data_IF_564739911445
#
_entry.id   IF_564739911445
#
_cell.length_a   1.000
_cell.length_b   1.000
_cell.length_c   1.000
_cell.angle_alpha   90.00
_cell.angle_beta   90.00
_cell.angle_gamma   90.00
#
_symmetry.space_group_name_H-M   'P 1'
#
loop_
_entity.id
_entity.type
_entity.pdbx_description
1 polymer ?
#
# COMPACT_ATOMS: atom_id res chain seq x y z
N UNK A 1 49.20 -0.98 84.09
CA UNK A 1 47.86 -1.64 84.54
C UNK A 1 47.15 -1.87 82.74
N UNK A 2 47.06 -2.66 82.23
CA UNK A 2 46.42 -3.00 80.98
C UNK A 2 46.26 -2.70 79.91
N UNK A 3 46.44 -2.20 78.89
CA UNK A 3 45.54 -2.53 77.17
C UNK A 3 44.86 -3.35 77.22
N UNK A 4 44.13 -3.69 75.87
CA UNK A 4 43.70 -2.64 74.87
C UNK A 4 42.34 -3.14 74.44
N UNK A 5 41.64 -2.27 73.14
CA UNK A 5 40.60 -3.03 72.44
C UNK A 5 39.23 -2.87 72.23
N UNK A 6 39.71 -1.45 70.98
CA UNK A 6 38.42 -2.76 69.59
C UNK A 6 37.07 -1.17 69.62
N UNK A 7 36.76 -1.39 68.51
CA UNK A 7 35.48 -1.20 67.59
C UNK A 7 35.06 -0.09 67.29
N UNK A 8 35.12 0.88 66.17
CA UNK A 8 35.10 1.22 64.59
C UNK A 8 34.03 0.93 64.31
N UNK A 9 33.38 1.68 63.47
CA UNK A 9 32.50 2.71 62.05
C UNK A 9 31.43 3.37 62.38
N UNK A 10 31.45 4.36 61.56
CA UNK A 10 29.87 4.48 61.42
C UNK A 10 29.01 5.80 61.38
N UNK A 11 29.58 6.71 60.38
CA UNK A 11 29.12 7.86 60.22
C UNK A 11 27.76 7.31 58.74
N UNK A 12 26.63 7.55 59.57
CA UNK A 12 25.21 7.39 58.42
C UNK A 12 25.12 8.89 57.61
N UNK A 13 25.45 9.26 56.18
CA UNK A 13 24.83 9.40 55.60
C UNK A 13 23.36 9.33 55.44
N UNK A 14 22.52 10.42 54.77
CA UNK A 14 21.11 9.75 54.41
C UNK A 14 20.89 9.66 53.11
N UNK A 15 21.15 8.14 52.62
CA UNK A 15 20.75 7.16 51.57
C UNK A 15 19.35 8.24 50.74
N UNK A 16 20.12 8.77 49.38
CA UNK A 16 19.01 9.44 49.02
C UNK A 16 17.92 8.44 47.97
N UNK A 17 17.00 8.78 47.96
CA UNK A 17 15.78 7.74 47.50
C UNK A 17 16.80 6.75 45.94
N UNK A 18 15.98 5.47 45.66
CA UNK A 18 16.29 4.99 44.47
C UNK A 18 15.75 5.54 43.69
N UNK A 19 16.37 5.76 41.92
CA UNK A 19 15.52 6.58 41.07
C UNK A 19 14.37 5.01 40.35
N UNK A 20 13.33 4.76 40.98
CA UNK A 20 12.53 4.55 40.33
C UNK A 20 11.02 5.03 40.10
N UNK A 21 11.32 6.55 39.89
CA UNK A 21 10.97 7.79 38.98
C UNK A 21 11.14 7.52 37.64
N UNK A 22 12.63 7.37 37.31
CA UNK A 22 12.97 7.20 35.77
C UNK A 22 13.03 5.87 34.90
N UNK A 23 12.53 4.69 35.79
CA UNK A 23 12.18 3.77 35.06
C UNK A 23 10.59 3.20 34.71
N UNK A 24 9.48 3.96 35.67
CA UNK A 24 8.48 4.25 35.18
C UNK A 24 8.23 5.06 34.27
N UNK A 25 8.65 6.18 33.95
CA UNK A 25 8.76 7.18 32.86
C UNK A 25 9.00 6.73 31.54
N UNK A 26 10.12 5.71 31.88
CA UNK A 26 10.82 5.28 30.46
C UNK A 26 9.96 3.71 29.89
N UNK A 27 9.25 3.15 30.56
CA UNK A 27 8.24 2.29 30.41
C UNK A 27 7.62 2.82 29.64
N UNK A 28 6.51 3.82 30.31
CA UNK A 28 5.45 5.15 29.70
C UNK A 28 5.75 5.18 28.44
N UNK A 29 6.78 6.14 28.54
CA UNK A 29 7.55 6.54 26.68
C UNK A 29 7.64 5.24 25.94
N UNK A 30 7.70 4.21 26.63
CA UNK A 30 7.52 2.90 25.46
C UNK A 30 6.13 2.42 25.39
N UNK A 31 5.81 2.58 26.31
CA UNK A 31 4.68 2.36 25.96
C UNK A 31 3.75 2.92 24.95
N UNK A 32 3.73 4.52 25.50
CA UNK A 32 3.14 5.50 24.18
C UNK A 32 3.80 5.47 22.65
N UNK A 33 5.30 4.79 22.71
CA UNK A 33 6.24 4.90 20.93
C UNK A 33 5.25 3.98 20.66
N UNK A 34 4.75 2.67 21.44
CA UNK A 34 4.28 1.51 20.77
C UNK A 34 2.79 1.21 19.90
N UNK A 35 2.14 1.98 21.07
CA UNK A 35 0.78 2.26 20.46
C UNK A 35 0.51 3.64 19.56
N UNK A 36 1.47 4.64 19.65
CA UNK A 36 1.67 5.45 18.39
C UNK A 36 1.92 4.47 17.23
N UNK A 37 2.92 3.69 16.89
CA UNK A 37 3.06 2.78 15.83
C UNK A 37 2.55 1.69 15.63
N UNK A 38 1.49 1.68 16.33
CA UNK A 38 0.07 0.22 15.81
C UNK A 38 -1.12 1.37 15.50
N UNK A 39 -0.94 2.41 16.20
CA UNK A 39 -1.94 3.46 15.53
C UNK A 39 -2.05 3.78 13.93
N UNK A 40 -0.54 3.60 13.65
CA UNK A 40 -0.14 3.88 11.94
C UNK A 40 -0.54 3.25 11.06
N UNK A 41 0.46 1.89 11.84
CA UNK A 41 0.09 0.51 10.88
C UNK A 41 -0.81 0.60 10.63
N UNK A 42 -2.27 0.05 11.68
CA UNK A 42 -3.48 0.51 11.00
C UNK A 42 -3.93 1.21 10.51
N UNK A 43 -3.35 2.72 10.65
CA UNK A 43 -4.45 3.37 9.52
C UNK A 43 -3.94 2.85 7.79
N UNK A 44 -2.64 2.83 8.18
CA UNK A 44 -2.15 2.09 6.77
C UNK A 44 -2.38 0.81 6.09
N UNK A 45 -2.77 0.02 6.95
CA UNK A 45 -3.18 -1.44 6.69
C UNK A 45 -5.24 -1.57 6.19
N UNK A 46 -5.62 -0.26 6.86
CA UNK A 46 -7.02 0.24 6.47
C UNK A 46 -6.96 0.55 5.24
N UNK A 47 -5.86 1.38 5.06
CA UNK A 47 -6.51 2.60 3.42
C UNK A 47 -6.06 1.57 2.27
N UNK A 48 -4.68 0.27 2.88
CA UNK A 48 -4.72 -0.85 1.76
C UNK A 48 -5.80 -1.23 1.02
N UNK A 49 -6.48 -1.86 2.60
CA UNK A 49 -7.83 -2.87 2.36
C UNK A 49 -8.68 -1.74 1.33
N UNK A 50 -8.87 -0.96 1.47
CA UNK A 50 -10.01 -0.21 0.78
C UNK A 50 -9.76 -0.15 -0.78
N UNK A 51 -8.08 0.35 -1.02
CA UNK A 51 -7.42 0.27 -1.96
C UNK A 51 -7.86 -0.86 -2.83
N UNK A 52 -7.59 -1.94 -2.60
CA UNK A 52 -7.47 -3.09 -2.73
C UNK A 52 -8.74 -3.51 -3.47
N UNK A 53 -10.12 -3.54 -2.62
CA UNK A 53 -10.90 -3.67 -3.00
C UNK A 53 -11.47 -2.70 -3.90
N UNK A 54 -11.52 -1.65 -3.74
CA UNK A 54 -12.00 -0.16 -4.88
C UNK A 54 -11.38 -0.97 -6.25
N UNK A 55 -10.08 -0.89 -6.24
CA UNK A 55 -9.31 -1.33 -7.59
C UNK A 55 -9.80 -2.99 -8.01
N UNK A 56 -10.13 -3.97 -7.12
CA UNK A 56 -10.86 -4.91 -7.30
C UNK A 56 -11.90 -5.25 -7.91
N UNK A 57 -12.91 -4.36 -7.57
CA UNK A 57 -14.52 -4.18 -7.67
C UNK A 57 -14.67 -3.38 -9.12
N UNK A 58 -13.64 -1.95 -9.09
CA UNK A 58 -13.38 -1.88 -10.60
C UNK A 58 -13.53 -2.34 -11.81
N UNK A 59 -12.51 -2.81 -11.24
CA UNK A 59 -12.06 -4.19 -12.65
C UNK A 59 -12.80 -5.44 -12.82
N UNK A 60 -13.62 -5.76 -11.70
CA UNK A 60 -15.07 -6.62 -11.78
C UNK A 60 -16.01 -6.16 -12.51
N UNK A 61 -16.16 -4.92 -12.06
CA UNK A 61 -17.36 -3.95 -13.07
C UNK A 61 -17.10 -3.97 -14.65
N UNK A 62 -15.81 -4.09 -15.02
CA UNK A 62 -14.98 -3.68 -16.57
C UNK A 62 -15.14 -4.96 -17.37
N UNK A 63 -15.51 -5.95 -16.10
CA UNK A 63 -15.34 -7.85 -16.69
C UNK A 63 -16.62 -8.24 -17.41
N UNK A 64 -17.72 -7.87 -15.94
CA UNK A 64 -18.72 -8.44 -16.58
C UNK A 64 -19.74 -8.05 -15.73
N UNK A 65 -19.59 -6.43 -16.16
CA UNK A 65 -20.86 -5.31 -16.40
C UNK A 65 -21.08 -4.68 -17.56
N UNK A 66 -22.35 -4.23 -18.18
CA UNK A 66 -22.42 -3.31 -19.17
C UNK A 66 -21.82 -1.59 -18.92
N UNK A 67 -21.63 -1.32 -18.00
CA UNK A 67 -20.67 -0.49 -17.60
C UNK A 67 -22.23 0.75 -17.25
N UNK A 68 -21.78 2.06 -16.68
CA UNK A 68 -22.80 2.72 -16.36
C UNK A 68 -24.16 4.23 -17.44
N UNK A 69 -23.18 4.07 -18.40
CA UNK A 69 -24.04 4.44 -19.57
C UNK A 69 -24.45 4.06 -19.87
N UNK A 70 -24.31 2.80 -20.54
CA UNK A 70 -25.88 2.01 -20.87
C UNK A 70 -26.07 1.74 -20.22
N UNK A 71 -25.88 1.21 -19.25
CA UNK A 71 -26.67 0.46 -17.72
C UNK A 71 -28.18 1.58 -17.71
N UNK A 72 -27.63 3.17 -17.49
CA UNK A 72 -28.52 4.32 -17.64
C UNK A 72 -29.94 3.99 -18.52
N UNK A 73 -28.90 3.85 -19.49
CA UNK A 73 -30.11 4.27 -21.16
C UNK A 73 -30.53 3.08 -21.52
N UNK A 74 -30.35 1.98 -20.73
CA UNK A 74 -31.68 1.02 -20.66
C UNK A 74 -32.68 1.14 -19.59
N UNK A 75 -31.84 1.40 -18.61
CA UNK A 75 -32.53 0.92 -17.24
C UNK A 75 -33.41 2.21 -16.90
N UNK A 76 -32.92 3.55 -16.89
CA UNK A 76 -33.67 5.24 -16.84
C UNK A 76 -33.43 4.78 -15.44
N UNK A 77 -34.70 5.96 -14.95
CA UNK A 77 -34.94 6.37 -13.19
C UNK A 77 -35.50 5.03 -12.43
N UNK A 78 -35.23 3.83 -12.80
CA UNK A 78 -35.98 2.85 -12.39
C UNK A 78 -35.50 2.84 -10.87
N UNK A 79 -36.18 2.37 -9.71
CA UNK A 79 -36.24 2.32 -8.41
C UNK A 79 -35.79 0.71 -8.08
N UNK A 80 -35.74 -0.17 -8.83
CA UNK A 80 -35.59 -1.78 -8.49
C UNK A 80 -34.00 -1.58 -7.50
N UNK A 81 -34.24 -2.70 -6.98
CA UNK A 81 -33.14 -2.81 -5.90
C UNK A 81 -31.86 -3.23 -7.04
N UNK A 82 -31.90 -3.70 -7.93
CA UNK A 82 -30.62 -3.71 -8.78
C UNK A 82 -30.39 -2.45 -9.51
N UNK A 83 -31.24 -1.52 -9.98
CA UNK A 83 -31.07 -0.18 -10.16
C UNK A 83 -30.05 0.44 -9.33
N UNK A 84 -30.83 0.91 -7.88
CA UNK A 84 -30.39 1.39 -6.73
C UNK A 84 -29.09 0.91 -6.41
N UNK A 85 -28.76 -0.61 -5.99
CA UNK A 85 -27.26 -1.22 -5.88
C UNK A 85 -26.17 -0.57 -7.25
N UNK A 86 -26.85 -0.61 -8.28
CA UNK A 86 -25.97 -0.18 -9.63
C UNK A 86 -25.64 1.46 -9.49
N UNK A 87 -26.66 2.12 -9.35
CA UNK A 87 -26.13 3.59 -8.90
C UNK A 87 -25.70 3.82 -8.10
N UNK A 88 -25.78 3.28 -6.95
CA UNK A 88 -25.26 3.60 -5.26
C UNK A 88 -23.25 2.56 -5.65
N UNK A 89 -23.03 2.02 -6.60
CA UNK A 89 -21.31 1.52 -7.22
C UNK A 89 -21.49 2.55 -8.62
N UNK A 90 -21.96 3.93 -8.49
CA UNK A 90 -21.42 5.13 -9.42
C UNK A 90 -20.06 5.30 -9.14
N UNK A 91 -19.63 5.74 -7.56
CA UNK A 91 -18.18 6.25 -7.46
C UNK A 91 -16.67 4.82 -8.17
N UNK A 92 -17.28 3.80 -8.07
CA UNK A 92 -16.61 3.09 -8.36
C UNK A 92 -15.62 3.01 -10.01
N UNK A 93 -16.60 4.00 -10.34
CA UNK A 93 -16.07 4.24 -11.35
C UNK A 93 -14.89 4.94 -11.56
N UNK A 94 -14.73 5.33 -10.58
CA UNK A 94 -12.86 6.29 -10.18
C UNK A 94 -11.82 5.39 -9.48
N UNK A 95 -12.58 3.95 -9.29
CA UNK A 95 -11.57 2.92 -8.32
C UNK A 95 -10.32 2.72 -8.90
N UNK A 96 -9.66 2.85 -9.86
CA UNK A 96 -8.16 3.05 -10.09
C UNK A 96 -7.88 4.18 -9.70
N UNK A 97 -8.46 4.91 -8.55
CA UNK A 97 -7.62 5.81 -7.77
C UNK A 97 -6.87 4.73 -6.64
N UNK A 98 -7.27 3.62 -6.51
CA UNK A 98 -6.38 2.91 -5.59
C UNK A 98 -5.03 2.79 -5.64
N UNK A 99 -4.63 2.96 -6.87
CA UNK A 99 -3.07 2.42 -7.52
C UNK A 99 -2.28 3.21 -6.76
N UNK A 100 -2.86 4.98 -7.00
CA UNK A 100 -2.06 5.96 -6.13
C UNK A 100 -1.87 6.05 -5.06
N UNK A 101 -2.59 5.46 -4.12
CA UNK A 101 -3.50 5.20 -2.92
C UNK A 101 -1.54 4.03 -2.35
N UNK A 102 -1.68 2.98 -3.47
CA UNK A 102 -0.99 1.81 -3.42
C UNK A 102 0.69 2.51 -3.46
N UNK A 103 1.27 3.35 -4.36
CA UNK A 103 2.59 3.86 -4.19
C UNK A 103 2.48 4.93 -3.54
N UNK A 104 1.81 5.86 -3.14
CA UNK A 104 2.44 6.53 -1.53
C UNK A 104 2.63 5.86 -0.71
N UNK A 105 1.78 4.96 -0.16
CA UNK A 105 1.99 3.68 1.04
C UNK A 105 3.09 3.09 0.88
N UNK A 106 3.32 2.21 -0.27
CA UNK A 106 4.50 1.61 -0.68
C UNK A 106 5.42 2.51 -0.09
N UNK A 107 5.85 3.64 -1.18
CA UNK A 107 7.10 4.94 -1.05
C UNK A 107 7.15 5.16 0.85
N UNK A 108 6.03 4.91 1.59
CA UNK A 108 6.01 5.27 3.03
C UNK A 108 7.00 4.71 3.55
N UNK A 109 5.91 2.98 3.80
CA UNK A 109 6.45 1.90 4.06
C UNK A 109 8.07 1.49 3.78
N UNK A 110 8.46 1.59 2.41
CA UNK A 110 9.82 1.40 2.27
C UNK A 110 11.15 2.44 2.92
N UNK A 111 10.71 3.45 2.72
CA UNK A 111 11.52 4.74 3.80
C UNK A 111 11.92 4.85 4.59
N UNK A 112 10.31 5.10 5.42
CA UNK A 112 10.24 5.20 7.19
C UNK A 112 11.61 4.34 7.69
N UNK A 113 11.33 3.02 7.76
CA UNK A 113 12.76 1.98 8.48
C UNK A 113 14.26 3.18 7.94
N UNK A 114 14.40 3.57 6.98
CA UNK A 114 16.21 4.10 6.39
C UNK A 114 15.43 5.76 7.03
N UNK A 115 14.47 6.45 6.68
CA UNK A 115 14.69 7.55 7.33
C UNK A 115 14.68 7.94 9.22
N UNK A 116 14.28 6.89 9.45
CA UNK A 116 14.23 7.13 11.26
C UNK A 116 16.13 6.64 11.77
N UNK A 117 16.49 5.39 11.01
CA UNK A 117 18.03 5.31 11.02
C UNK A 117 18.87 6.66 10.91
N UNK A 118 18.37 7.26 9.88
CA UNK A 118 19.35 8.30 9.36
C UNK A 118 19.22 9.70 10.53
N UNK A 119 18.03 9.91 10.85
CA UNK A 119 18.04 10.77 12.64
C UNK A 119 18.70 9.92 13.17
N UNK A 120 18.38 8.86 13.85
CA UNK A 120 19.50 8.33 14.99
C UNK A 120 21.08 8.41 14.22
N UNK A 121 21.99 8.72 13.57
CA UNK A 121 22.78 8.28 12.42
C UNK A 121 23.10 9.07 10.94
N UNK A 122 23.58 9.96 11.38
CA UNK A 122 23.82 10.53 10.30
C UNK A 122 24.70 10.08 9.09
N UNK A 123 25.49 8.97 9.66
CA UNK A 123 26.34 8.13 8.71
C UNK A 123 25.77 6.71 7.92
N UNK A 124 24.78 6.44 8.51
CA UNK A 124 23.94 5.33 8.16
C UNK A 124 23.86 5.18 6.42
N UNK A 125 24.25 4.23 6.19
CA UNK A 125 24.28 3.82 4.80
C UNK A 125 23.09 2.31 4.65
N UNK A 126 22.32 2.63 3.52
CA UNK A 126 21.23 1.37 3.09
C UNK A 126 22.51 -0.13 2.60
N UNK A 127 21.54 -1.06 3.33
CA UNK A 127 22.40 -2.44 2.90
C UNK A 127 21.94 -2.51 2.16
N UNK A 128 22.34 -2.23 0.84
CA UNK A 128 21.73 -2.79 -0.68
C UNK A 128 21.94 -4.16 -0.76
N UNK A 129 22.07 -4.87 -0.85
CA UNK A 129 22.12 -6.43 -1.04
C UNK A 129 21.18 -6.64 -0.15
N UNK A 130 21.16 -6.68 0.68
CA UNK A 130 20.30 -7.13 1.98
C UNK A 130 19.04 -6.62 1.71
N UNK A 131 18.76 -5.36 1.38
CA UNK A 131 17.15 -4.61 0.30
C UNK A 131 16.89 -5.49 -0.61
N UNK A 132 17.59 -5.30 -1.66
CA UNK A 132 17.12 -6.37 -2.86
C UNK A 132 16.62 -7.49 -2.50
N UNK A 133 17.93 -8.30 -1.59
CA UNK A 133 17.34 -9.74 -1.12
C UNK A 133 16.02 -9.77 -0.66
N UNK A 134 15.34 -9.21 0.60
CA UNK A 134 14.30 -9.01 0.99
C UNK A 134 13.16 -8.72 0.47
N UNK A 135 13.01 -7.68 -0.72
CA UNK A 135 12.49 -7.41 -1.50
C UNK A 135 12.12 -8.80 -2.55
N UNK A 136 12.96 -9.31 -2.98
CA UNK A 136 13.07 -10.48 -4.21
C UNK A 136 12.28 -11.18 -3.72
N UNK A 137 12.51 -12.00 -2.30
CA UNK A 137 12.05 -13.23 -1.43
C UNK A 137 11.21 -12.82 -0.91
N UNK A 138 10.48 -11.42 -1.35
CA UNK A 138 9.33 -11.08 -0.84
C UNK A 138 8.11 -11.00 -2.26
N UNK A 139 8.31 -10.82 -3.29
CA UNK A 139 7.86 -10.35 -4.70
C UNK A 139 7.55 -11.87 -5.43
N UNK A 140 9.25 -12.57 -5.43
CA UNK A 140 8.97 -12.95 -6.70
C UNK A 140 8.44 -14.50 -6.47
N UNK A 141 8.28 -15.57 -5.17
CA UNK A 141 7.57 -16.78 -4.89
C UNK A 141 6.15 -16.12 -5.18
N UNK A 142 5.43 -14.85 -4.79
CA UNK A 142 4.18 -14.38 -5.14
C UNK A 142 3.84 -14.68 -6.31
N UNK A 143 5.05 -13.48 -7.21
CA UNK A 143 4.65 -13.43 -8.53
C UNK A 143 4.15 -14.44 -9.31
N UNK A 144 5.50 -15.47 -9.35
CA UNK A 144 5.42 -16.85 -10.17
C UNK A 144 4.43 -17.52 -9.68
N UNK A 145 3.63 -17.89 -8.68
CA UNK A 145 2.26 -18.47 -8.31
C UNK A 145 1.55 -17.45 -9.14
N UNK A 146 1.52 -16.25 -9.20
CA UNK A 146 -0.11 -15.85 -9.91
C UNK A 146 0.01 -15.85 -11.26
N UNK A 147 1.05 -15.73 -11.40
CA UNK A 147 1.70 -16.32 -13.34
C UNK A 147 1.31 -17.33 -13.59
N UNK A 148 1.58 -18.78 -12.80
CA UNK A 148 1.03 -19.87 -12.71
C UNK A 148 -0.56 -19.95 -12.47
N UNK A 149 -1.23 -19.50 -11.67
CA UNK A 149 -2.55 -19.20 -11.54
C UNK A 149 -3.36 -18.42 -12.69
N UNK A 150 -2.76 -17.60 -13.29
CA UNK A 150 -3.03 -17.21 -14.47
C UNK A 150 -3.31 -17.58 -15.32
N UNK A 151 -1.81 -18.55 -15.80
CA UNK A 151 -2.10 -19.87 -16.76
C UNK A 151 -3.04 -20.62 -16.70
N UNK A 152 -3.12 -20.99 -15.73
CA UNK A 152 -3.84 -22.34 -15.25
C UNK A 152 -6.18 -21.66 -15.72
N UNK A 153 -5.95 -20.34 -15.17
CA UNK A 153 -7.34 -19.97 -15.44
C UNK A 153 -7.88 -19.53 -16.65
N UNK A 154 -6.56 -19.06 -16.99
CA UNK A 154 -7.01 -18.40 -19.01
C UNK A 154 -6.83 -19.47 -19.71
N UNK A 155 -5.58 -20.71 -19.41
CA UNK A 155 -5.96 -21.90 -20.54
C UNK A 155 -7.36 -23.04 -19.93
N UNK A 156 -8.30 -22.76 -18.87
CA UNK A 156 -9.71 -23.08 -18.77
C UNK A 156 -10.21 -22.28 -19.46
N UNK A 157 -10.46 -20.89 -19.64
CA UNK A 157 -11.14 -19.89 -19.64
C UNK A 157 -11.30 -19.80 -21.76
N UNK A 158 -9.88 -20.44 -22.47
CA UNK A 158 -9.79 -20.60 -23.85
C UNK A 158 -10.46 -21.60 -23.76
N UNK A 159 -11.14 -22.64 -23.23
CA UNK A 159 -11.99 -23.73 -23.27
C UNK A 159 -13.19 -23.73 -23.93
N UNK A 160 -13.81 -22.55 -23.42
CA UNK A 160 -15.49 -21.64 -23.25
C UNK A 160 -15.39 -20.60 -24.30
N UNK A 161 -15.75 -21.03 -25.26
CA UNK A 161 -16.15 -19.86 -26.45
C UNK A 161 -17.29 -19.22 -26.21
N UNK A 162 -17.80 -18.03 -26.79
CA UNK A 162 -16.72 -17.23 -27.12
C UNK A 162 -15.65 -16.25 -25.80
N UNK A 163 -14.45 -16.65 -26.58
CA UNK A 163 -13.24 -16.02 -25.77
C UNK A 163 -13.50 -14.46 -25.11
N UNK A 164 -13.06 -14.06 -23.90
CA UNK A 164 -13.04 -12.77 -23.09
C UNK A 164 -11.75 -12.12 -23.75
N UNK A 165 -12.01 -10.82 -24.36
CA UNK A 165 -11.21 -10.39 -25.29
C UNK A 165 -9.97 -9.68 -24.14
N UNK A 166 -10.65 -9.67 -22.59
CA UNK A 166 -9.49 -9.41 -21.89
C UNK A 166 -7.92 -10.55 -22.14
N UNK A 167 -8.51 -11.49 -22.13
CA UNK A 167 -7.13 -12.64 -22.49
C UNK A 167 -6.27 -12.30 -23.37
N UNK A 168 -5.27 -12.13 -22.97
CA UNK A 168 -3.87 -11.40 -23.60
C UNK A 168 -3.23 -13.04 -24.39
N UNK A 169 -1.67 -12.24 -24.66
CA UNK A 169 -1.02 -13.71 -25.31
C UNK A 169 -0.20 -14.65 -23.58
N UNK A 170 -0.47 -15.27 -23.61
CA UNK A 170 -0.27 -16.68 -22.14
C UNK A 170 0.72 -17.29 -22.82
N UNK A 171 1.55 -16.92 -23.89
CA UNK A 171 3.09 -18.03 -24.68
C UNK A 171 4.32 -17.86 -23.38
N UNK A 172 5.00 -18.24 -23.85
CA UNK A 172 6.73 -18.03 -23.10
C UNK A 172 7.23 -16.71 -23.01
N UNK A 173 7.16 -16.28 -24.27
CA UNK A 173 7.33 -14.57 -24.02
C UNK A 173 6.96 -13.79 -23.04
N UNK A 174 5.17 -13.89 -23.21
CA UNK A 174 4.78 -12.82 -22.18
C UNK A 174 5.02 -13.55 -20.58
N UNK A 175 4.93 -14.95 -20.22
CA UNK A 175 5.54 -15.23 -19.42
C UNK A 175 7.01 -14.89 -18.48
N UNK A 176 7.68 -14.80 -19.70
CA UNK A 176 9.25 -13.82 -19.24
C UNK A 176 9.18 -12.83 -18.95
N UNK A 177 8.90 -12.10 -19.55
CA UNK A 177 8.08 -10.64 -19.68
C UNK A 177 7.80 -10.47 -18.68
N UNK A 178 6.74 -11.01 -17.68
CA UNK A 178 5.96 -10.68 -17.15
C UNK A 178 6.69 -10.89 -15.35
N UNK A 179 7.89 -12.30 -15.85
CA UNK A 179 8.47 -12.80 -14.41
C UNK A 179 9.72 -12.27 -14.45
N UNK A 180 10.13 -10.83 -15.30
CA UNK A 180 11.30 -10.22 -15.04
C UNK A 180 10.72 -8.91 -15.07
N UNK A 181 9.46 -8.51 -14.34
CA UNK A 181 8.55 -7.71 -14.42
C UNK A 181 9.04 -6.43 -15.08
N UNK A 182 8.77 -6.89 -16.86
CA UNK A 182 8.92 -6.00 -17.70
C UNK A 182 7.76 -5.65 -18.66
N UNK A 183 6.62 -5.87 -18.34
CA UNK A 183 6.03 -5.46 -18.68
C UNK A 183 5.29 -3.69 -18.40
N UNK A 184 4.74 -3.77 -19.53
CA UNK A 184 4.90 -1.78 -19.82
C UNK A 184 5.88 -1.37 -20.71
N UNK A 185 6.84 -2.34 -20.88
CA UNK A 185 8.41 -1.80 -21.36
C UNK A 185 8.64 -2.64 -22.65
N UNK A 186 8.77 -3.50 -22.31
CA UNK A 186 9.55 -5.08 -23.25
C UNK A 186 7.99 -5.96 -23.71
N UNK A 187 6.76 -5.48 -22.83
CA UNK A 187 6.07 -6.43 -23.72
C UNK A 187 4.40 -6.30 -22.67
N UNK A 188 3.58 -6.95 -23.12
CA UNK A 188 2.05 -6.27 -22.20
C UNK A 188 1.99 -7.53 -21.22
N UNK A 189 0.77 -7.22 -20.32
CA UNK A 189 0.46 -7.69 -19.16
C UNK A 189 0.25 -9.09 -19.42
N UNK A 190 0.77 -10.60 -18.67
CA UNK A 190 0.32 -11.95 -19.04
C UNK A 190 -1.21 -12.38 -18.93
N UNK A 191 -1.67 -12.86 -19.61
CA UNK A 191 -2.65 -13.41 -20.12
C UNK A 191 -3.87 -12.10 -19.97
N UNK A 192 -4.61 -12.55 -18.76
CA UNK A 192 -5.87 -11.20 -18.23
C UNK A 192 -5.60 -10.59 -17.43
N UNK A 193 -4.41 -10.62 -16.83
CA UNK A 193 -3.93 -10.11 -15.62
C UNK A 193 -3.46 -9.24 -15.79
N UNK A 194 -4.37 -8.36 -16.30
CA UNK A 194 -3.90 -6.64 -16.39
C UNK A 194 -3.27 -5.99 -15.37
N UNK A 195 -3.87 -6.23 -14.42
CA UNK A 195 -3.33 -5.68 -13.12
C UNK A 195 -1.57 -5.43 -12.84
N UNK A 196 -1.12 -6.94 -13.44
CA UNK A 196 0.35 -6.82 -13.42
C UNK A 196 1.62 -5.87 -13.57
N UNK A 197 0.86 -4.57 -14.53
CA UNK A 197 1.79 -3.65 -14.71
C UNK A 197 2.55 -2.97 -13.70
N UNK A 198 1.28 -2.70 -12.29
CA UNK A 198 2.00 -1.51 -11.52
C UNK A 198 2.97 -2.51 -10.78
N UNK A 199 2.64 -3.74 -10.48
CA UNK A 199 3.56 -4.37 -9.94
C UNK A 199 5.59 -4.39 -10.41
N UNK A 200 5.22 -4.16 -11.91
CA UNK A 200 6.52 -4.23 -12.58
C UNK A 200 7.14 -2.71 -12.14
N UNK A 201 5.60 -1.79 -12.28
CA UNK A 201 6.50 -0.70 -11.37
C UNK A 201 7.11 -0.36 -10.17
N UNK A 202 6.52 -1.36 -9.42
CA UNK A 202 6.71 -1.73 -7.85
C UNK A 202 8.27 -2.43 -7.98
N UNK A 203 8.75 -2.76 -8.70
CA UNK A 203 9.71 -3.78 -8.68
C UNK A 203 10.99 -2.25 -9.48
N UNK A 204 10.77 -1.72 -10.24
CA UNK A 204 11.76 -0.72 -10.98
C UNK A 204 11.86 0.40 -9.87
N UNK A 205 11.10 0.61 -9.31
CA UNK A 205 10.90 1.46 -7.76
C UNK A 205 11.86 0.74 -6.89
N UNK A 206 11.49 -0.31 -6.34
CA UNK A 206 13.08 -1.31 -5.47
C UNK A 206 14.66 -1.21 -6.31
N UNK A 207 14.44 -1.57 -7.57
CA UNK A 207 16.06 -1.00 -8.16
C UNK A 207 16.17 -0.02 -7.71
N UNK A 208 15.45 1.51 -8.41
CA UNK A 208 16.21 3.10 -7.82
C UNK A 208 16.35 2.96 -7.02
N UNK A 209 15.58 2.84 -5.63
CA UNK A 209 15.44 3.06 -4.18
C UNK A 209 17.12 3.38 -3.53
N UNK A 210 18.06 2.70 -4.30
CA UNK A 210 19.04 2.66 -3.31
C UNK A 210 20.17 4.34 -3.74
N UNK A 211 19.87 4.38 -4.80
CA UNK A 211 20.16 5.47 -5.35
C UNK A 211 19.46 6.70 -4.74
N UNK A 212 17.96 6.55 -4.71
CA UNK A 212 17.30 7.86 -4.50
C UNK A 212 17.34 8.19 -3.00
N UNK A 213 18.11 7.02 -2.03
CA UNK A 213 18.53 6.88 -0.53
C UNK A 213 19.68 7.36 -0.42
N UNK A 214 20.88 7.61 -1.36
CA UNK A 214 21.75 7.93 -1.62
C UNK A 214 21.79 9.34 -2.11
N UNK A 215 20.98 9.84 -3.05
CA UNK A 215 20.55 11.65 -3.23
C UNK A 215 19.92 12.29 -2.39
N UNK A 216 19.09 11.20 -1.44
CA UNK A 216 18.44 12.47 -0.21
C UNK A 216 19.26 12.52 0.78
N UNK A 217 20.25 11.64 0.94
CA UNK A 217 21.86 12.06 2.04
C UNK A 217 22.65 12.85 1.33
N UNK A 218 22.43 13.23 -0.03
CA UNK A 218 23.10 14.28 -0.32
C UNK A 218 22.67 15.94 -0.29
N UNK A 219 21.66 16.04 -1.02
CA UNK A 219 20.53 16.69 -1.35
C UNK A 219 19.52 16.98 -0.59
N UNK A 220 19.32 16.03 0.40
CA UNK A 220 17.70 16.61 1.03
C UNK A 220 16.74 15.56 0.35
N UNK A 221 15.33 15.51 1.17
CA UNK A 221 14.84 14.67 0.53
C UNK A 221 13.71 16.33 -0.27
N UNK A 222 13.68 17.21 -0.32
CA UNK A 222 12.66 18.11 -0.58
C UNK A 222 13.40 18.59 -2.29
N UNK A 223 14.36 18.51 -2.09
CA UNK A 223 15.58 18.57 -3.71
C UNK A 223 15.28 17.74 -4.30
N UNK A 224 15.35 15.76 -3.69
CA UNK A 224 14.71 14.91 -4.35
C UNK A 224 13.69 14.70 -5.07
N UNK A 225 12.50 15.23 -4.40
CA UNK A 225 11.30 15.38 -4.53
C UNK A 225 11.10 16.79 -5.93
N UNK A 226 12.07 17.70 -5.97
CA UNK A 226 11.40 18.36 -7.11
C UNK A 226 11.98 17.75 -8.04
N UNK A 227 13.10 17.33 -7.85
CA UNK A 227 13.90 16.55 -9.08
C UNK A 227 13.05 15.21 -9.60
N UNK A 228 12.37 14.48 -8.91
CA UNK A 228 11.54 13.46 -9.67
C UNK A 228 10.36 14.11 -9.43
N UNK A 229 9.78 15.28 -9.52
CA UNK A 229 8.39 16.14 -10.19
C UNK A 229 9.26 16.45 -11.37
N UNK A 230 10.15 16.74 -11.27
CA UNK A 230 10.41 17.44 -12.99
C UNK A 230 10.96 16.53 -13.81
N UNK A 231 11.40 15.29 -13.14
CA UNK A 231 10.80 14.26 -14.19
C UNK A 231 10.22 13.76 -14.33
N UNK A 232 9.42 13.32 -13.49
CA UNK A 232 7.82 12.80 -13.64
C UNK A 232 7.26 13.76 -15.11
N UNK A 233 7.18 15.18 -14.87
CA UNK A 233 6.77 15.84 -15.49
C UNK A 233 7.04 15.69 -17.50
N UNK A 234 8.37 15.95 -17.57
CA UNK A 234 9.40 15.50 -18.86
C UNK A 234 8.89 13.76 -19.17
N UNK A 235 8.73 12.79 -18.42
CA UNK A 235 8.73 11.30 -18.14
C UNK A 235 6.74 11.49 -19.33
N UNK A 236 6.00 12.15 -18.94
CA UNK A 236 4.89 12.43 -19.11
C UNK A 236 4.41 12.80 -20.55
N UNK A 237 5.57 13.58 -20.96
CA UNK A 237 5.17 14.39 -22.30
C UNK A 237 5.83 13.01 -23.18
N UNK A 238 7.19 12.37 -23.03
CA UNK A 238 7.89 11.37 -24.13
C UNK A 238 7.79 9.87 -24.00
N UNK A 239 7.00 9.85 -22.64
CA UNK A 239 7.01 8.54 -22.75
C UNK A 239 5.51 7.40 -22.39
N UNK A 240 4.61 8.66 -21.50
CA UNK A 240 3.30 8.52 -21.30
C UNK A 240 2.49 8.47 -23.15
N UNK A 241 2.64 9.51 -23.74
CA UNK A 241 1.95 9.75 -25.02
C UNK A 241 2.83 8.72 -26.38
N UNK A 242 3.44 8.08 -25.92
CA UNK A 242 3.43 6.57 -27.24
C UNK A 242 3.39 5.21 -26.07
N UNK A 243 2.42 5.11 -24.66
CA UNK A 243 1.57 4.33 -24.15
C UNK A 243 3.43 3.33 -23.26
N UNK A 244 4.36 3.84 -23.26
CA UNK A 244 5.22 3.55 -22.54
C UNK A 244 4.97 3.57 -21.13
N UNK A 245 4.74 2.35 -20.06
CA UNK A 245 4.27 2.40 -18.70
C UNK A 245 5.83 2.14 -17.91
N UNK A 246 6.30 3.74 -17.78
CA UNK A 246 7.58 3.28 -17.07
C UNK A 246 8.13 4.06 -15.80
N UNK A 247 8.43 3.67 -14.88
CA UNK A 247 8.53 4.04 -13.65
C UNK A 247 8.54 5.47 -13.35
N UNK A 248 9.60 6.13 -13.80
CA UNK A 248 9.37 7.98 -13.93
C UNK A 248 8.15 8.51 -14.01
N UNK A 249 7.19 7.91 -15.01
CA UNK A 249 5.75 8.41 -15.11
C UNK A 249 5.14 8.04 -14.03
N UNK A 250 5.18 7.40 -12.87
CA UNK A 250 4.52 7.24 -11.72
C UNK A 250 5.06 7.88 -10.18
N UNK A 251 6.73 7.60 -10.67
CA UNK A 251 7.96 7.85 -9.26
C UNK A 251 7.44 9.37 -8.44
N UNK A 252 7.23 10.15 -8.80
CA UNK A 252 6.22 11.04 -7.74
C UNK A 252 5.63 10.69 -6.73
N UNK A 253 4.63 9.41 -7.42
CA UNK A 253 3.40 9.41 -6.20
C UNK A 253 4.34 8.53 -5.11
N UNK A 254 5.26 7.60 -5.68
CA UNK A 254 5.80 6.24 -4.54
C UNK A 254 6.70 7.71 -3.74
N UNK A 255 7.74 8.59 -4.42
CA UNK A 255 8.31 9.71 -3.90
C UNK A 255 7.90 10.59 -2.42
N UNK A 256 6.24 11.00 -2.73
CA UNK A 256 5.44 11.52 -1.95
C UNK A 256 5.32 10.58 -0.69
N UNK A 257 5.03 9.30 -0.74
CA UNK A 257 5.07 8.52 0.37
C UNK A 257 6.71 9.35 1.32
N UNK A 258 7.91 8.55 0.55
CA UNK A 258 8.69 8.59 1.03
C UNK A 258 9.38 10.06 1.91
N UNK A 259 8.48 11.48 1.03
CA UNK A 259 8.85 12.22 1.86
C UNK A 259 7.83 12.51 3.14
N UNK A 260 6.99 11.82 3.19
CA UNK A 260 5.95 12.21 4.73
C UNK A 260 6.65 11.15 5.43
N UNK A 261 7.33 10.02 5.37
CA UNK A 261 8.18 9.67 5.86
C UNK A 261 9.67 10.16 6.56
N UNK A 262 10.10 10.87 5.60
CA UNK A 262 11.33 11.92 5.82
C UNK A 262 10.73 12.95 6.78
N UNK A 263 9.92 13.64 6.59
CA UNK A 263 9.07 14.60 7.37
C UNK A 263 8.89 14.19 8.74
N UNK A 264 7.98 13.30 9.13
CA UNK A 264 7.88 12.35 10.31
C UNK A 264 8.82 11.99 11.10
N UNK A 265 10.02 11.23 10.16
CA UNK A 265 10.79 11.21 11.42
C UNK A 265 11.82 12.18 11.99
N UNK A 266 12.14 13.03 11.21
CA UNK A 266 13.04 14.65 11.70
C UNK A 266 12.24 15.16 12.55
N UNK A 267 10.91 14.46 13.29
CA UNK A 267 10.78 15.01 14.47
C UNK A 267 9.85 16.56 14.53
N UNK A 268 8.97 16.86 13.14
CA UNK A 268 8.29 17.65 13.44
C UNK A 268 6.88 17.23 14.05
N UNK A 269 7.14 16.23 15.21
CA UNK A 269 6.62 15.37 16.03
C UNK A 269 5.66 16.72 17.05
N UNK A 270 6.27 17.66 17.32
CA UNK A 270 5.51 18.81 17.83
C UNK A 270 4.47 20.16 16.69
N UNK A 271 4.87 20.20 15.55
CA UNK A 271 4.26 20.84 15.03
C UNK A 271 3.04 19.90 13.70
N UNK A 272 1.47 20.47 14.30
CA UNK A 272 0.69 20.03 14.01
C UNK A 272 0.18 20.03 12.27
N UNK A 273 0.37 19.29 11.45
CA UNK A 273 -0.04 18.72 10.08
C UNK A 273 -1.52 20.10 10.34
N UNK A 274 -1.42 20.66 8.98
CA UNK A 274 -2.96 22.05 9.59
C UNK A 274 -3.75 21.20 8.63
N UNK A 275 -5.11 21.66 9.71
CA UNK A 275 -6.64 20.94 9.14
C UNK A 275 -6.87 21.36 7.72
N UNK A 276 -6.55 22.68 6.81
CA UNK A 276 -6.51 22.68 5.41
C UNK A 276 -6.08 21.07 4.72
N UNK A 277 -5.11 20.36 5.13
CA UNK A 277 -4.92 19.36 4.23
C UNK A 277 -5.83 18.35 4.05
N UNK A 278 -6.84 18.61 4.79
CA UNK A 278 -8.06 17.86 4.43
C UNK A 278 -9.05 17.99 3.06
N UNK A 279 -8.75 19.68 2.98
CA UNK A 279 -9.38 20.29 1.94
C UNK A 279 -8.91 20.17 0.90
N UNK A 280 -7.95 20.20 0.69
CA UNK A 280 -6.74 20.48 -0.27
C UNK A 280 -6.78 18.63 -0.59
N UNK A 281 -6.56 17.72 0.03
CA UNK A 281 -6.81 16.95 0.12
C UNK A 281 -8.51 16.10 -0.82
N UNK A 282 -9.81 16.84 -0.14
CA UNK A 282 -10.46 16.46 -1.15
C UNK A 282 -10.72 17.54 -2.55
N UNK A 283 -9.85 18.67 -2.53
CA UNK A 283 -9.73 19.08 -3.43
C UNK A 283 -9.65 18.62 -4.33
N UNK A 284 -7.97 17.85 -4.57
CA UNK A 284 -7.18 16.95 -5.67
C UNK A 284 -8.16 15.57 -5.73
N UNK A 285 -8.99 15.02 -4.49
CA UNK A 285 -9.80 14.10 -5.11
C UNK A 285 -10.36 14.60 -6.18
N UNK A 286 -11.46 15.56 -6.25
CA UNK A 286 -12.63 15.87 -7.12
C UNK A 286 -11.68 16.76 -8.09
N UNK A 287 -10.83 17.16 -8.17
CA UNK A 287 -9.74 17.63 -9.42
C UNK A 287 -9.25 16.17 -10.32
N UNK A 288 -8.90 15.13 -9.23
CA UNK A 288 -8.69 13.92 -10.58
C UNK A 288 -9.54 13.48 -10.43
N UNK A 289 -10.71 13.02 -10.77
CA UNK A 289 -11.80 12.75 -11.24
C UNK A 289 -12.47 13.45 -12.10
N UNK A 290 -12.33 15.27 -12.00
CA UNK A 290 -12.41 15.97 -14.12
C UNK A 290 -11.55 15.14 -14.44
N UNK A 291 -9.92 15.15 -14.10
CA UNK A 291 -8.64 15.10 -15.00
C UNK A 291 -8.93 13.64 -15.47
N UNK A 292 -9.45 12.79 -14.77
CA UNK A 292 -9.64 11.37 -15.28
C UNK A 292 -10.73 10.83 -16.66
N UNK A 293 -11.08 12.27 -16.80
CA UNK A 293 -12.36 12.38 -17.72
C UNK A 293 -11.23 12.63 -19.06
N UNK A 294 -9.95 13.52 -19.12
CA UNK A 294 -9.02 14.20 -19.95
C UNK A 294 -8.30 13.03 -20.24
N UNK A 295 -7.93 12.16 -19.49
CA UNK A 295 -6.48 11.12 -19.15
C UNK A 295 -6.43 9.95 -17.77
N UNK A 296 -6.03 9.30 -17.57
CA UNK A 296 -5.64 8.40 -16.66
C UNK A 296 -4.65 9.41 -15.79
N UNK A 297 -2.99 9.53 -16.69
CA UNK A 297 -2.13 10.25 -15.63
C UNK A 297 -2.65 11.40 -14.96
N UNK A 298 -3.04 12.21 -15.43
CA UNK A 298 -2.73 13.62 -14.84
C UNK A 298 -4.48 13.00 -13.42
N UNK A 299 -5.30 12.49 -13.55
CA UNK A 299 -5.73 12.29 -12.15
C UNK A 299 -4.78 11.36 -11.45
N UNK A 300 -3.92 10.39 -11.51
CA UNK A 300 -3.31 9.47 -10.80
C UNK A 300 -2.24 10.51 -10.32
N UNK A 301 -1.90 12.15 -10.66
CA UNK A 301 -0.92 12.30 -10.17
C UNK A 301 -2.09 13.50 -8.90
N UNK A 302 -3.25 13.41 -9.31
CA UNK A 302 -3.88 14.16 -8.20
C UNK A 302 -4.48 13.83 -7.60
N UNK A 303 -4.79 12.27 -7.58
CA UNK A 303 -5.14 11.14 -6.80
C UNK A 303 -4.01 11.37 -5.71
N UNK A 304 -2.50 10.60 -6.34
CA UNK A 304 -1.59 11.26 -5.70
C UNK A 304 -1.49 12.02 -4.25
N UNK A 305 -1.68 12.87 -5.11
CA UNK A 305 -1.38 14.17 -3.98
C UNK A 305 -1.83 14.06 -2.73
N UNK A 306 -3.53 13.87 -3.30
CA UNK A 306 -4.74 14.20 -2.38
C UNK A 306 -4.32 13.41 -1.33
N UNK A 307 -4.31 12.05 -1.77
CA UNK A 307 -3.55 11.24 -0.82
C UNK A 307 -2.59 11.55 0.17
N UNK A 308 -1.44 12.07 -0.06
CA UNK A 308 -0.21 12.52 0.26
C UNK A 308 -0.60 13.51 1.19
N UNK A 309 -1.78 14.27 1.23
CA UNK A 309 -2.19 15.51 1.92
C UNK A 309 -2.94 14.37 3.47
N UNK A 310 -4.12 13.95 2.81
CA UNK A 310 -4.75 13.24 3.73
C UNK A 310 -3.52 12.15 4.72
N UNK A 311 -2.94 11.84 4.06
CA UNK A 311 -1.90 10.53 4.88
C UNK A 311 -0.87 11.64 5.57
N UNK A 312 -0.43 12.33 5.32
CA UNK A 312 0.34 13.11 6.07
C UNK A 312 -0.07 13.97 7.53
N UNK A 313 -1.42 14.45 7.05
CA UNK A 313 -2.09 14.46 7.91
C UNK A 313 -2.97 13.51 8.94
N UNK A 314 -3.47 11.97 8.68
CA UNK A 314 -4.01 10.67 9.55
C UNK A 314 -2.55 10.36 10.09
N UNK A 315 -1.64 10.49 9.55
CA UNK A 315 -0.33 10.12 10.58
C UNK A 315 -0.51 10.93 11.75
N UNK A 316 -0.62 11.73 11.91
CA UNK A 316 -0.39 12.90 13.46
C UNK A 316 -0.27 12.01 14.60
N UNK A 317 0.50 11.75 15.60
CA UNK A 317 0.31 11.22 16.84
C UNK A 317 -0.67 11.35 18.21
N UNK A 318 -1.79 12.65 17.71
CA UNK A 318 -2.51 12.74 18.44
C UNK A 318 -4.35 12.93 17.80
N UNK A 319 -4.45 12.76 16.24
CA UNK A 319 -5.58 12.51 15.99
C UNK A 319 -6.38 10.89 15.92
N UNK A 320 -5.35 9.93 16.56
CA UNK A 320 -6.00 9.02 17.06
C UNK A 320 -6.20 8.87 18.67
N UNK A 321 -6.42 9.99 19.10
CA UNK A 321 -7.26 10.26 20.65
C UNK A 321 -8.50 11.55 20.58
N UNK A 322 -8.79 11.36 18.95
CA UNK A 322 -10.36 12.30 18.85
C UNK A 322 -11.45 11.60 19.21
N UNK A 323 -11.68 11.81 20.54
CA UNK A 323 -12.82 11.47 21.35
C UNK A 323 -13.90 12.31 20.61
N UNK A 324 -14.96 11.89 19.92
CA UNK A 324 -15.87 12.36 19.64
C UNK A 324 -17.42 12.62 20.47
N UNK A 325 -18.33 13.15 20.76
CA UNK A 325 -18.70 13.40 21.65
C UNK A 325 -20.13 12.10 22.17
N UNK A 326 -20.98 12.14 23.24
CA UNK A 326 -21.10 10.72 23.50
C UNK A 326 -22.64 10.19 24.06
N UNK A 327 -23.45 11.04 23.10
CA UNK A 327 -25.02 10.48 22.91
C UNK A 327 -25.73 9.69 22.23
N UNK A 328 -25.44 9.72 20.59
CA UNK A 328 -26.00 8.71 19.41
C UNK A 328 -24.90 8.08 18.80
N UNK A 329 -23.61 7.86 19.60
CA UNK A 329 -22.37 7.09 18.78
C UNK A 329 -21.88 6.09 18.89
N UNK A 330 -22.63 5.33 19.88
CA UNK A 330 -22.18 4.06 20.46
C UNK A 330 -22.95 2.95 19.66
N UNK A 331 -23.46 3.09 18.82
CA UNK A 331 -23.51 2.37 17.48
C UNK A 331 -22.75 2.67 16.46
N UNK A 332 -23.09 3.77 15.78
CA UNK A 332 -22.33 4.26 14.85
C UNK A 332 -20.53 3.76 15.70
N UNK A 333 -20.07 4.01 16.02
CA UNK A 333 -18.48 3.84 16.94
C UNK A 333 -18.50 2.32 16.91
N UNK A 334 -19.27 1.48 17.21
CA UNK A 334 -19.10 0.00 17.26
C UNK A 334 -19.24 -0.52 15.79
N UNK A 335 -20.25 -0.16 14.91
CA UNK A 335 -20.14 -0.39 13.39
C UNK A 335 -18.68 -0.01 12.72
N UNK A 336 -18.61 1.13 12.90
CA UNK A 336 -16.99 1.92 12.82
C UNK A 336 -15.53 0.97 12.73
N UNK A 337 -15.86 0.69 14.51
CA UNK A 337 -14.38 -0.04 14.76
C UNK A 337 -14.50 -2.00 13.97
N UNK A 338 -15.92 -1.93 13.63
CA UNK A 338 -15.88 -3.53 13.40
C UNK A 338 -15.50 -3.29 11.73
N UNK A 339 -15.72 -1.96 11.04
CA UNK A 339 -15.66 -2.31 9.57
C UNK A 339 -14.20 -1.86 9.62
N UNK A 340 -13.47 -0.93 10.52
CA UNK A 340 -11.93 -0.73 10.23
C UNK A 340 -11.09 -2.09 10.70
N UNK A 341 -11.81 -2.70 11.75
CA UNK A 341 -11.09 -4.57 12.01
C UNK A 341 -11.12 -4.94 10.33
N UNK A 342 -12.35 -4.98 10.02
CA UNK A 342 -12.28 -5.88 8.83
C UNK A 342 -11.59 -5.41 7.60
N UNK A 343 -11.36 -4.13 7.16
CA UNK A 343 -10.92 -3.37 6.39
C UNK A 343 -9.56 -3.87 6.32
N UNK A 344 -8.92 -3.67 7.69
CA UNK A 344 -7.53 -4.23 8.00
C UNK A 344 -7.04 -5.48 7.91
N UNK A 345 -7.77 -5.73 8.39
CA UNK A 345 -7.89 -7.16 7.45
C UNK A 345 -7.80 -7.34 5.99
N UNK A 346 -8.66 -6.67 5.43
CA UNK A 346 -8.73 -7.10 3.83
C UNK A 346 -6.72 -6.36 3.86
N UNK A 347 -6.32 -5.08 4.35
CA UNK A 347 -5.17 -4.67 3.97
C UNK A 347 -4.04 -5.90 3.77
N UNK A 348 -4.81 -6.87 5.28
CA UNK A 348 -2.87 -7.96 5.07
C UNK A 348 -2.41 -8.70 4.14
N UNK A 349 -3.93 -9.15 3.04
CA UNK A 349 -4.05 -9.71 1.86
C UNK A 349 -4.10 -9.01 0.54
N UNK A 350 -3.99 -7.74 0.77
CA UNK A 350 -4.20 -7.18 -0.38
C UNK A 350 -3.35 -7.05 -1.38
N UNK A 351 -2.18 -7.46 -1.25
CA UNK A 351 -1.40 -7.71 -2.42
C UNK A 351 -1.59 -9.21 -2.85
N UNK A 352 -2.03 -9.98 -2.32
CA UNK A 352 -2.65 -11.10 -3.10
C UNK A 352 -3.79 -11.46 -3.87
N UNK A 353 -4.71 -10.18 -3.39
CA UNK A 353 -6.19 -10.01 -3.98
C UNK A 353 -5.82 -8.91 -4.88
N UNK A 354 -4.89 -8.25 -5.22
CA UNK A 354 -4.49 -7.53 -6.37
C UNK A 354 -3.67 -8.36 -7.52
N UNK A 355 -3.04 -9.23 -7.32
CA UNK A 355 -2.14 -10.40 -8.27
C UNK A 355 -2.93 -11.37 -8.81
N UNK A 356 -4.22 -11.73 -8.13
CA UNK A 356 -5.27 -12.84 -8.78
C UNK A 356 -6.34 -12.48 -9.08
N UNK A 357 -7.33 -11.00 -9.08
CA UNK A 357 -8.70 -11.40 -9.28
C UNK A 357 -9.34 -11.20 -10.49
N UNK A 358 -8.34 -10.68 -11.45
CA UNK A 358 -8.72 -10.37 -12.88
C UNK A 358 -8.79 -11.82 -13.62
N UNK A 359 -8.06 -13.08 -13.45
CA UNK A 359 -8.11 -13.88 -13.80
C UNK A 359 -9.08 -14.83 -13.35
N UNK A 360 -9.56 -14.64 -11.86
CA UNK A 360 -10.59 -15.26 -11.61
C UNK A 360 -11.81 -14.59 -12.13
N UNK A 361 -11.96 -13.36 -12.22
CA UNK A 361 -13.13 -12.70 -12.76
C UNK A 361 -13.39 -13.38 -14.26
N UNK A 362 -12.21 -12.98 -15.02
CA UNK A 362 -12.45 -13.77 -16.55
C UNK A 362 -12.83 -15.04 -16.91
N UNK A 363 -12.32 -16.00 -15.63
CA UNK A 363 -12.77 -17.45 -15.71
C UNK A 363 -14.09 -17.34 -14.84
N UNK A 364 -14.56 -16.71 -14.19
CA UNK A 364 -15.96 -16.84 -13.75
C UNK A 364 -16.86 -16.16 -15.36
N UNK A 365 -17.00 -15.38 -15.64
CA UNK A 365 -17.20 -14.61 -17.02
C UNK A 365 -17.69 -15.57 -18.24
N UNK A 366 -16.39 -16.49 -18.25
CA UNK A 366 -16.80 -17.30 -19.15
C UNK A 366 -17.49 -18.31 -19.00
N UNK A 367 -17.37 -18.93 -17.58
CA UNK A 367 -18.11 -19.94 -17.20
C UNK A 367 -19.31 -19.64 -17.12
N UNK A 368 -20.02 -18.83 -16.50
CA UNK A 368 -21.32 -18.53 -16.00
C UNK A 368 -22.20 -18.17 -17.48
N UNK A 369 -21.41 -16.64 -18.51
CA UNK A 369 -21.91 -15.98 -19.28
C UNK A 369 -21.44 -16.22 -20.04
N UNK A 370 -20.17 -16.42 -20.82
CA UNK A 370 -20.09 -17.03 -22.23
C UNK A 370 -19.59 -15.60 -22.22
N UNK A 371 -18.78 -14.88 -21.61
CA UNK A 371 -17.95 -13.94 -21.90
C UNK A 371 -18.53 -12.49 -22.10
N UNK A 372 -20.28 -12.69 -21.48
CA UNK A 372 -20.80 -11.50 -22.17
C UNK A 372 -21.14 -10.80 -21.26
N UNK A 373 -21.35 -9.28 -21.38
CA UNK A 373 -21.71 -8.18 -20.35
C UNK A 373 -23.31 -8.53 -20.07
N UNK A 374 -23.36 -8.23 -18.79
CA UNK A 374 -24.27 -8.70 -18.18
C UNK A 374 -25.09 -6.84 -17.50
N UNK A 375 -26.81 -6.66 -17.82
CA UNK A 375 -27.17 -5.87 -17.72
C UNK A 375 -27.30 -5.79 -15.97
N UNK A 376 -27.91 -6.82 -15.22
CA UNK A 376 -27.64 -6.94 -13.92
C UNK A 376 -26.29 -6.49 -13.21
N UNK A 377 -26.21 -6.04 -12.35
CA UNK A 377 -25.07 -5.75 -11.51
C UNK A 377 -24.50 -6.78 -10.29
N UNK A 378 -25.77 -7.84 -9.95
CA UNK A 378 -25.74 -8.56 -9.26
C UNK A 378 -24.57 -9.46 -9.04
N UNK A 379 -24.22 -9.88 -10.16
CA UNK A 379 -23.20 -11.06 -11.24
C UNK A 379 -21.69 -9.94 -10.73
N UNK A 380 -21.31 -8.99 -10.37
CA UNK A 380 -20.45 -8.31 -9.83
C UNK A 380 -20.13 -8.48 -8.34
N UNK A 381 -21.57 -8.29 -7.69
CA UNK A 381 -21.06 -8.57 -6.14
C UNK A 381 -20.72 -10.40 -5.90
N UNK A 382 -20.70 -11.00 -6.08
CA UNK A 382 -20.85 -12.44 -6.90
C UNK A 382 -19.40 -12.70 -7.13
N UNK A 383 -19.20 -12.20 -8.21
CA UNK A 383 -17.89 -12.17 -8.45
C UNK A 383 -16.44 -12.06 -7.05
N UNK A 384 -16.88 -11.16 -6.29
CA UNK A 384 -15.87 -10.43 -5.42
C UNK A 384 -16.09 -11.51 -4.35
N UNK A 385 -17.34 -11.75 -3.48
CA UNK A 385 -17.44 -13.20 -2.89
C UNK A 385 -16.88 -14.37 -3.38
N UNK A 386 -16.44 -14.59 -4.44
CA UNK A 386 -14.70 -15.97 -4.64
C UNK A 386 -14.12 -14.88 -5.07
N UNK A 387 -13.55 -13.93 -5.44
CA UNK A 387 -12.46 -13.37 -5.33
C UNK A 387 -11.93 -12.86 -4.16
N UNK A 388 -12.69 -12.48 -3.32
CA UNK A 388 -12.10 -12.16 -2.15
C UNK A 388 -11.24 -13.21 -0.87
N UNK A 389 -12.33 -14.51 -1.13
CA UNK A 389 -11.85 -15.82 0.13
C UNK A 389 -10.48 -16.60 -0.52
N UNK A 390 -10.67 -16.17 -2.59
CA UNK A 390 -9.93 -17.16 -2.92
C UNK A 390 -8.00 -16.07 -2.47
N UNK A 391 -8.13 -14.88 -2.58
CA UNK A 391 -6.97 -13.99 -2.55
C UNK A 391 -6.76 -14.58 -0.61
N UNK A 392 -7.58 -14.34 -0.02
CA UNK A 392 -7.14 -14.82 1.36
C UNK A 392 -6.51 -16.04 1.37
N UNK A 393 -6.80 -17.60 0.86
CA UNK A 393 -6.44 -18.62 0.76
C UNK A 393 -5.07 -18.48 0.32
N UNK A 394 -4.95 -17.42 -1.25
CA UNK A 394 -3.32 -17.45 -1.58
C UNK A 394 -2.61 -16.36 -0.56
N UNK A 395 -3.01 -15.75 0.14
CA UNK A 395 -2.21 -15.21 1.27
C UNK A 395 -1.64 -16.15 2.15
N UNK A 396 -2.55 -16.57 2.33
CA UNK A 396 -2.01 -18.06 3.73
C UNK A 396 -1.31 -19.21 3.12
N UNK A 397 -1.57 -19.22 1.81
CA UNK A 397 -0.80 -20.39 1.66
C UNK A 397 0.38 -19.74 0.66
N UNK A 398 0.82 -18.43 0.09
CA UNK A 398 1.91 -18.05 -0.70
C UNK A 398 2.64 -16.83 -0.31
N UNK A 399 1.64 -15.59 -0.27
CA UNK A 399 2.69 -14.78 0.05
C UNK A 399 2.66 -14.52 1.92
N UNK A 400 2.25 -15.29 2.85
CA UNK A 400 2.71 -14.80 4.15
C UNK A 400 3.81 -16.25 4.88
N UNK A 401 4.10 -17.28 4.12
CA UNK A 401 4.99 -17.81 3.87
C UNK A 401 6.41 -16.84 2.93
N UNK A 402 6.13 -16.43 2.08
CA UNK A 402 7.43 -15.01 1.63
C UNK A 402 7.42 -14.30 2.34
N UNK A 403 6.78 -14.09 3.34
CA UNK A 403 6.74 -12.84 4.30
C UNK A 403 7.79 -13.24 5.53
N UNK A 404 7.17 -14.41 5.99
CA UNK A 404 8.10 -14.78 6.72
C UNK A 404 9.82 -15.04 6.58
N UNK A 405 9.70 -15.73 5.00
CA UNK A 405 11.17 -16.24 4.48
C UNK A 405 11.84 -14.97 3.98
N UNK A 406 11.20 -13.72 4.05
CA UNK A 406 11.87 -12.17 3.41
C UNK A 406 12.46 -11.71 4.89
N UNK A 407 11.51 -11.63 6.17
CA UNK A 407 11.79 -11.74 7.59
C UNK A 407 12.95 -12.25 8.00
N UNK A 408 13.22 -13.65 7.38
CA UNK A 408 14.98 -14.30 8.52
C UNK A 408 15.81 -13.53 7.92
N UNK A 409 15.92 -12.96 6.41
CA UNK A 409 17.39 -11.84 6.26
C UNK A 409 16.99 -10.81 6.78
N UNK A 410 16.40 -10.77 8.28
CA UNK A 410 16.55 -9.36 8.63
C UNK A 410 17.76 -9.26 9.70
N UNK A 411 19.24 -8.95 9.78
CA UNK A 411 20.08 -8.67 10.20
C UNK A 411 19.66 -8.46 11.65
N UNK A 412 20.19 -9.25 12.71
CA UNK A 412 20.25 -8.81 14.33
C UNK A 412 20.96 -7.53 14.53
N UNK A 413 20.30 -6.93 15.67
CA UNK A 413 21.46 -5.95 16.26
C UNK A 413 22.68 -6.71 16.25
N UNK A 414 23.61 -6.12 15.51
CA UNK A 414 25.20 -6.48 15.70
C UNK A 414 25.58 -6.41 16.97
N UNK A 415 25.94 -8.43 17.06
CA UNK A 415 26.41 -8.62 18.35
C UNK A 415 27.38 -7.73 18.38
N UNK A 416 27.50 -6.94 19.61
CA UNK A 416 28.75 -6.32 20.06
C UNK A 416 29.49 -7.28 20.07
N UNK A 417 30.96 -6.55 19.39
CA UNK A 417 32.12 -7.38 19.58
C UNK A 417 32.72 -7.93 20.97
N UNK A 418 32.03 -8.74 21.65
CA UNK A 418 33.23 -8.44 22.91
C UNK A 418 34.12 -10.12 22.37
N UNK A 419 35.09 -9.27 22.90
CA UNK A 419 36.64 -9.69 22.71
C UNK A 419 37.38 -8.98 22.47
N UNK A 420 37.89 -8.33 22.58
CA UNK A 420 39.38 -7.65 23.26
C UNK A 420 39.63 -7.83 24.79
N UNK A 421 40.03 -8.81 25.50
CA UNK A 421 40.99 -8.82 26.39
C UNK A 421 41.89 -9.94 26.03
#
# INVERSE_FOLDING_TARGET
MSDPALDAAGTSLPLSPPPHTSQSAAARARGDARAASAGKEHVIDVMRGIAALLVAYFHCRQVVWVGMQAFHQNVGHSFSPGALAAYLTFPIAWGSAGVPIFFVISGYCIHRGGALRLVGNPAYRLDVGNFWLRRFTRIYPVLLAALVLTFALDSLSLQLPPVSHKIREIGLHAFLVNLFSLQGVAGKTYGSNGALWTLSLEVQFYAIYPLLFALRRRIGMNAVLAIVAAINIVSAYLLERHDIQFFTSYWLSWTLGAWIADAKARGTAGARAPAWLYVLAAAFIVGGCVAFHFGQYGAFQLWALGFACYLHKALDPRDGARHTPRGLRALSETVSRALSRVLSRCGDFSFSLYLIHLPIFVLLSSWLFRSSLQMSIWPSFGYMLVAVPAAYVFYRLVELPAMKWSASFKSGPARTVRNLR
#
